data_IF_810683431056
#
_entry.id   IF_810683431056
#
_cell.length_a   1.000
_cell.length_b   1.000
_cell.length_c   1.000
_cell.angle_alpha   90.00
_cell.angle_beta   90.00
_cell.angle_gamma   90.00
#
_symmetry.space_group_name_H-M   'P 1'
#
loop_
_entity.id
_entity.type
_entity.pdbx_description
1 polymer ?
#
# COMPACT_ATOMS: atom_id res chain seq x y z
N UNK A 1 -19.33 -30.11 -19.24
CA UNK A 1 -19.49 -29.85 -17.69
C UNK A 1 -17.90 -30.16 -17.03
N UNK A 2 -17.14 -29.05 -16.54
CA UNK A 2 -16.13 -28.98 -15.89
C UNK A 2 -16.13 -27.62 -14.80
N UNK A 3 -16.56 -27.98 -13.58
CA UNK A 3 -16.70 -27.00 -12.50
C UNK A 3 -15.35 -26.77 -12.26
N UNK A 4 -15.01 -25.53 -12.24
CA UNK A 4 -14.34 -24.31 -11.75
C UNK A 4 -13.83 -24.09 -10.43
N UNK A 5 -13.14 -25.87 -9.70
CA UNK A 5 -13.01 -25.19 -8.43
C UNK A 5 -11.58 -24.94 -7.92
N UNK A 6 -11.76 -23.44 -8.05
CA UNK A 6 -10.43 -22.61 -7.29
C UNK A 6 -10.62 -21.99 -6.17
N UNK A 7 -10.89 -22.94 -4.95
CA UNK A 7 -11.64 -22.00 -3.55
C UNK A 7 -10.65 -20.97 -3.31
N UNK A 8 -11.30 -19.38 -3.75
CA UNK A 8 -10.71 -17.92 -3.31
C UNK A 8 -10.86 -18.32 -1.91
N UNK A 9 -9.77 -18.73 -0.93
CA UNK A 9 -10.18 -18.57 0.32
C UNK A 9 -10.25 -16.83 0.90
N UNK A 10 -10.95 -16.29 0.02
CA UNK A 10 -11.80 -14.77 0.63
C UNK A 10 -12.45 -15.43 1.99
N UNK A 11 -13.69 -16.35 2.25
CA UNK A 11 -14.21 -16.07 3.33
C UNK A 11 -13.90 -17.69 4.13
N UNK A 12 -13.11 -18.40 4.16
CA UNK A 12 -12.86 -19.68 4.32
C UNK A 12 -13.94 -20.03 5.21
N UNK A 13 -13.99 -20.61 6.35
CA UNK A 13 -14.91 -21.10 7.24
C UNK A 13 -15.75 -20.45 7.63
N UNK A 14 -16.11 -19.51 6.84
CA UNK A 14 -16.91 -18.18 7.22
C UNK A 14 -18.29 -18.50 6.39
N UNK A 15 -20.14 -18.78 7.30
CA UNK A 15 -21.02 -18.94 6.89
C UNK A 15 -21.77 -17.51 6.76
N UNK A 16 -21.78 -16.90 6.04
CA UNK A 16 -22.31 -15.29 5.15
C UNK A 16 -24.12 -15.90 5.27
N UNK A 17 -24.98 -14.88 6.55
CA UNK A 17 -25.78 -14.76 6.86
C UNK A 17 -27.04 -14.12 5.42
N UNK A 18 -27.67 -14.84 4.84
CA UNK A 18 -28.41 -14.84 3.91
C UNK A 18 -29.27 -13.28 4.03
N UNK A 19 -29.80 -13.00 4.99
CA UNK A 19 -30.84 -12.08 5.26
C UNK A 19 -29.50 -10.41 4.99
N UNK A 20 -27.99 -10.76 5.68
CA UNK A 20 -27.05 -9.55 4.95
C UNK A 20 -27.02 -9.49 3.72
N UNK A 21 -27.24 -9.94 2.63
CA UNK A 21 -26.82 -10.06 1.29
C UNK A 21 -28.49 -9.24 0.32
N UNK A 22 -28.27 -7.76 -0.10
CA UNK A 22 -28.82 -7.40 -0.36
C UNK A 22 -28.63 -6.73 -1.73
N UNK A 23 -29.51 -7.84 -2.75
CA UNK A 23 -29.00 -7.40 -4.26
C UNK A 23 -29.95 -6.38 -4.96
N UNK A 24 -29.24 -5.31 -5.15
CA UNK A 24 -29.69 -3.94 -5.58
C UNK A 24 -29.57 -4.61 -6.76
N UNK A 25 -30.72 -4.40 -7.77
CA UNK A 25 -31.31 -4.56 -9.24
C UNK A 25 -30.96 -3.06 -9.67
N UNK A 26 -29.57 -3.01 -10.95
CA UNK A 26 -29.07 -2.04 -12.01
C UNK A 26 -30.30 -2.15 -12.57
N UNK A 27 -31.33 -1.34 -12.98
CA UNK A 27 -31.95 -1.01 -14.22
C UNK A 27 -31.18 -0.15 -15.03
N UNK A 28 -30.59 -0.47 -15.73
CA UNK A 28 -30.24 0.30 -17.20
C UNK A 28 -31.04 1.63 -17.74
N UNK A 29 -31.40 2.65 -17.35
CA UNK A 29 -32.20 3.02 -18.40
C UNK A 29 -31.11 4.01 -19.39
N UNK A 30 -31.16 4.03 -20.30
CA UNK A 30 -30.36 4.82 -21.06
C UNK A 30 -30.54 6.17 -21.47
N UNK A 31 -29.53 7.51 -20.98
CA UNK A 31 -29.75 8.91 -21.11
C UNK A 31 -29.52 9.77 -19.94
N UNK A 32 -27.96 10.24 -19.49
CA UNK A 32 -27.62 11.79 -19.31
C UNK A 32 -27.58 12.04 -18.40
N UNK A 33 -26.51 12.29 -17.33
CA UNK A 33 -26.30 13.36 -16.67
C UNK A 33 -26.41 13.56 -15.13
N UNK A 34 -25.99 12.75 -14.29
CA UNK A 34 -25.66 13.37 -12.99
C UNK A 34 -26.67 13.39 -12.05
N UNK A 35 -26.52 12.34 -11.21
CA UNK A 35 -28.03 12.33 -10.47
C UNK A 35 -27.23 11.94 -8.54
N UNK A 36 -27.66 12.76 -8.44
CA UNK A 36 -26.85 12.76 -7.07
C UNK A 36 -28.13 12.36 -5.61
N UNK A 37 -28.27 10.80 -5.48
CA UNK A 37 -28.40 9.74 -4.39
C UNK A 37 -28.37 10.60 -2.98
N UNK A 38 -29.61 10.75 -2.37
CA UNK A 38 -29.78 11.42 -1.24
C UNK A 38 -29.97 10.27 -0.54
N UNK A 39 -28.91 9.81 0.22
CA UNK A 39 -29.34 8.29 1.00
C UNK A 39 -29.36 8.90 2.65
N UNK A 40 -30.48 8.67 3.29
CA UNK A 40 -30.75 9.22 4.89
C UNK A 40 -30.20 7.90 5.63
N UNK A 41 -29.50 7.46 5.20
CA UNK A 41 -29.05 5.96 6.59
C UNK A 41 -27.64 7.24 7.87
N UNK A 42 -28.41 7.12 8.42
CA UNK A 42 -27.58 7.39 9.51
C UNK A 42 -26.44 6.75 9.78
N UNK A 43 -25.08 7.27 9.43
CA UNK A 43 -23.89 6.75 9.30
C UNK A 43 -23.13 6.41 10.90
N UNK A 44 -23.56 4.84 10.79
CA UNK A 44 -22.35 4.56 12.22
C UNK A 44 -21.61 4.43 11.57
N UNK A 45 -20.19 5.49 12.06
CA UNK A 45 -19.04 5.71 11.54
C UNK A 45 -17.76 4.69 11.39
N UNK A 46 -18.24 3.51 10.16
CA UNK A 46 -17.00 2.89 10.00
C UNK A 46 -16.56 4.07 9.27
N UNK A 47 -15.22 4.48 9.53
CA UNK A 47 -14.61 5.03 8.91
C UNK A 47 -14.23 4.90 7.45
N UNK A 48 -14.49 6.08 6.78
CA UNK A 48 -13.85 5.39 5.05
C UNK A 48 -12.31 5.30 5.24
N UNK A 49 -11.97 4.06 4.90
CA UNK A 49 -10.71 3.79 4.32
C UNK A 49 -10.30 4.97 3.57
N UNK A 50 -9.65 6.21 4.19
CA UNK A 50 -9.50 6.94 2.90
C UNK A 50 -8.11 6.75 3.00
N UNK A 51 -8.25 6.01 1.47
CA UNK A 51 -6.76 5.84 1.13
C UNK A 51 -6.00 7.62 1.17
N UNK A 52 -4.91 7.72 1.79
CA UNK A 52 -3.94 8.47 1.79
C UNK A 52 -3.83 8.96 0.08
N UNK A 53 -4.17 10.16 -0.12
CA UNK A 53 -3.64 10.46 -1.48
C UNK A 53 -2.26 10.66 -1.45
N UNK A 54 -1.86 9.91 -2.81
CA UNK A 54 -0.01 10.06 -2.75
C UNK A 54 -0.03 10.83 -3.56
N UNK A 55 1.15 11.80 -3.10
CA UNK A 55 1.95 12.59 -3.95
C UNK A 55 3.28 12.41 -3.75
N UNK A 56 4.15 12.92 -4.98
CA UNK A 56 5.54 13.00 -5.19
C UNK A 56 6.04 13.79 -5.19
N UNK A 57 7.09 13.49 -4.36
CA UNK A 57 8.62 14.69 -3.84
C UNK A 57 9.94 14.33 -4.16
N UNK A 58 10.43 15.36 -4.67
CA UNK A 58 12.17 15.53 -4.88
C UNK A 58 12.44 14.24 -3.59
N UNK A 59 13.33 13.03 -4.21
CA UNK A 59 14.21 12.51 -3.12
C UNK A 59 15.29 13.36 -2.62
N UNK A 60 15.41 13.17 -1.23
CA UNK A 60 16.01 14.14 -0.29
C UNK A 60 17.02 13.15 0.63
N UNK A 61 17.34 11.98 0.54
CA UNK A 61 18.22 10.89 0.96
C UNK A 61 19.11 10.58 -0.07
N UNK A 62 20.20 11.67 0.19
CA UNK A 62 21.67 11.37 -0.79
C UNK A 62 21.59 10.15 -1.01
N UNK A 63 21.92 9.31 0.12
CA UNK A 63 22.27 8.13 0.21
C UNK A 63 21.79 7.52 -0.23
N UNK A 64 20.37 7.00 -0.97
CA UNK A 64 19.77 6.62 -1.59
C UNK A 64 19.70 6.96 -2.93
N UNK A 65 20.68 7.66 -3.49
CA UNK A 65 20.96 8.26 -5.10
C UNK A 65 21.23 7.34 -6.53
N UNK A 66 22.03 6.33 -6.09
CA UNK A 66 22.33 4.79 -6.52
C UNK A 66 21.04 3.64 -6.73
N UNK A 67 20.56 3.85 -5.77
CA UNK A 67 18.96 3.12 -5.93
C UNK A 67 17.82 3.39 -6.36
N UNK A 68 17.37 4.33 -6.51
CA UNK A 68 15.82 4.90 -6.46
C UNK A 68 16.03 6.19 -7.37
N UNK A 69 14.81 6.42 -8.04
CA UNK A 69 14.45 7.71 -8.79
C UNK A 69 14.72 8.35 -8.13
N UNK A 70 14.92 9.83 -9.23
CA UNK A 70 15.24 11.30 -8.08
C UNK A 70 13.81 11.69 -7.79
N UNK A 71 12.76 11.27 -7.96
CA UNK A 71 11.52 11.40 -7.10
C UNK A 71 10.55 10.40 -6.70
N UNK A 72 10.53 10.64 -5.26
CA UNK A 72 9.89 9.42 -4.43
C UNK A 72 8.36 9.89 -3.97
N UNK A 73 7.27 8.88 -3.80
CA UNK A 73 6.34 9.09 -3.79
C UNK A 73 5.93 8.91 -1.83
N UNK A 74 5.21 9.80 -1.50
CA UNK A 74 5.12 9.60 0.28
C UNK A 74 3.09 9.56 -0.86
N UNK A 75 2.58 8.66 0.84
CA UNK A 75 3.08 8.19 2.07
C UNK A 75 4.28 6.76 1.69
N UNK A 76 5.47 6.55 2.10
CA UNK A 76 6.02 6.12 1.42
C UNK A 76 5.71 4.53 2.18
N UNK A 77 6.62 2.94 1.89
CA UNK A 77 5.66 1.93 2.27
C UNK A 77 5.48 1.82 3.73
N UNK A 78 6.85 2.43 4.78
CA UNK A 78 6.08 2.41 6.26
C UNK A 78 5.58 3.65 6.74
N UNK A 79 4.58 4.39 5.92
CA UNK A 79 4.16 5.21 6.45
C UNK A 79 4.41 6.75 6.62
N UNK A 80 5.47 6.90 6.42
CA UNK A 80 6.27 8.24 7.07
C UNK A 80 5.02 8.81 5.51
N UNK A 81 4.58 10.58 6.50
CA UNK A 81 4.02 11.61 4.77
C UNK A 81 4.91 12.33 4.27
N UNK A 82 6.17 12.90 4.83
CA UNK A 82 6.96 13.63 4.32
C UNK A 82 8.26 13.13 4.64
N UNK A 83 9.37 13.99 4.40
CA UNK A 83 10.82 13.81 4.46
C UNK A 83 11.50 14.11 5.94
N UNK A 84 10.57 14.74 6.50
CA UNK A 84 10.67 15.17 7.87
C UNK A 84 10.21 14.10 8.57
N UNK A 85 9.48 12.91 8.44
CA UNK A 85 8.98 11.76 9.05
C UNK A 85 10.40 10.91 9.19
N UNK A 86 10.33 10.94 8.01
CA UNK A 86 11.75 9.70 7.39
C UNK A 86 12.95 9.97 8.33
N UNK A 87 13.36 11.57 8.35
CA UNK A 87 14.48 11.91 9.33
C UNK A 87 14.67 11.36 10.58
N UNK A 88 13.12 11.59 11.12
CA UNK A 88 13.00 11.44 12.09
C UNK A 88 13.48 9.94 12.90
N UNK A 89 13.19 9.13 11.60
CA UNK A 89 13.76 7.82 12.12
C UNK A 89 14.90 7.33 10.99
N UNK A 90 15.62 8.31 10.71
CA UNK A 90 17.10 7.75 9.76
C UNK A 90 18.08 7.14 10.48
N UNK A 91 18.25 7.43 12.33
CA UNK A 91 19.54 7.23 12.89
C UNK A 91 19.25 5.52 12.59
N UNK A 92 18.05 4.70 13.11
CA UNK A 92 17.16 3.40 13.17
C UNK A 92 17.53 2.75 12.05
N UNK A 93 17.52 3.80 10.77
CA UNK A 93 17.94 2.91 9.40
C UNK A 93 19.48 2.69 9.14
N UNK A 94 20.00 3.97 9.47
CA UNK A 94 21.91 3.83 9.74
C UNK A 94 22.04 2.41 10.06
N UNK A 95 21.76 2.53 11.48
CA UNK A 95 22.39 1.60 11.95
C UNK A 95 21.70 0.02 11.90
N UNK A 96 20.83 0.34 10.98
CA UNK A 96 20.10 -1.29 10.41
C UNK A 96 21.29 -1.73 9.20
N UNK A 97 21.43 -0.32 8.28
CA UNK A 97 22.51 -0.55 7.18
C UNK A 97 23.36 -1.32 7.43
N UNK A 98 23.96 0.12 8.41
CA UNK A 98 25.14 -0.38 8.87
C UNK A 98 25.85 -1.70 9.93
N UNK A 99 25.08 -2.45 10.22
CA UNK A 99 24.76 -3.74 10.71
C UNK A 99 25.32 -4.78 9.91
N UNK A 100 25.37 -4.36 8.55
CA UNK A 100 25.77 -5.61 7.51
C UNK A 100 25.28 -6.37 7.48
N UNK A 101 23.60 -6.81 7.93
CA UNK A 101 23.17 -7.78 7.78
C UNK A 101 22.70 -8.80 6.51
N UNK A 102 22.54 -8.00 5.36
CA UNK A 102 22.57 -8.49 4.10
C UNK A 102 23.24 -7.58 3.08
N UNK A 103 23.55 -7.99 1.96
CA UNK A 103 24.23 -6.88 0.91
C UNK A 103 23.72 -5.95 0.27
N UNK A 104 22.53 -6.07 0.62
CA UNK A 104 21.71 -5.29 -0.41
C UNK A 104 20.64 -4.64 0.99
N UNK A 105 21.30 -4.49 2.06
CA UNK A 105 20.38 -4.43 3.11
C UNK A 105 20.09 -1.97 3.11
N UNK A 106 21.04 -1.72 2.24
CA UNK A 106 20.83 -0.20 2.15
C UNK A 106 19.91 -0.31 0.82
N UNK A 107 20.11 -0.95 -0.21
CA UNK A 107 19.44 -0.88 -1.20
C UNK A 107 17.62 -1.10 -0.86
N UNK A 108 17.53 -1.76 -0.09
CA UNK A 108 16.54 -2.20 0.67
C UNK A 108 15.56 -1.51 1.35
N UNK A 109 16.28 -0.54 2.25
CA UNK A 109 16.01 0.47 2.72
C UNK A 109 15.60 1.54 1.81
N UNK A 110 16.72 1.52 1.11
CA UNK A 110 15.98 3.14 -0.04
C UNK A 110 14.75 2.71 -0.43
N UNK A 111 14.22 1.84 -1.06
CA UNK A 111 13.40 1.49 -1.38
C UNK A 111 11.93 1.51 -0.45
N UNK A 112 12.52 1.35 0.33
CA UNK A 112 10.91 1.40 1.57
C UNK A 112 10.94 2.68 1.77
N UNK A 113 12.15 3.55 2.23
CA UNK A 113 12.09 4.72 2.83
C UNK A 113 11.60 5.78 1.79
N UNK A 114 11.98 5.78 0.79
CA UNK A 114 12.01 6.25 -0.51
C UNK A 114 11.97 5.64 -1.83
N UNK A 115 10.59 5.01 -1.95
CA UNK A 115 10.17 4.28 -3.20
C UNK A 115 10.08 5.70 -4.47
N UNK A 116 10.22 5.15 -5.73
CA UNK A 116 9.80 5.68 -7.04
C UNK A 116 8.30 6.28 -7.22
N UNK A 117 8.36 7.07 -7.57
CA UNK A 117 7.20 8.05 -7.85
C UNK A 117 6.43 7.37 -8.80
N UNK A 118 5.38 6.44 -8.66
CA UNK A 118 4.54 5.90 -9.54
C UNK A 118 3.12 5.85 -9.48
N UNK A 119 2.06 5.76 -10.34
CA UNK A 119 0.88 5.59 -9.79
C UNK A 119 0.57 4.97 -9.10
N UNK A 120 0.76 3.64 -9.18
CA UNK A 120 0.84 2.70 -7.63
C UNK A 120 1.62 2.19 -7.02
N UNK A 121 1.93 2.13 -5.73
CA UNK A 121 2.84 2.05 -4.61
C UNK A 121 3.55 0.61 -4.71
N UNK A 122 4.57 0.23 -5.55
CA UNK A 122 5.42 -0.85 -5.94
C UNK A 122 5.88 -1.33 -4.69
N UNK A 123 6.02 -2.47 -3.92
CA UNK A 123 6.32 -3.04 -3.14
C UNK A 123 7.41 -3.97 -3.32
N UNK A 124 8.47 -3.69 -2.52
CA UNK A 124 9.50 -5.19 -2.71
C UNK A 124 9.15 -6.64 -3.19
N UNK A 125 9.94 -6.85 -3.76
CA UNK A 125 9.54 -8.38 -4.33
C UNK A 125 9.75 -9.23 -3.09
N UNK A 126 8.86 -10.12 -3.09
CA UNK A 126 8.36 -11.51 -1.80
C UNK A 126 9.67 -12.08 -1.71
N UNK A 127 10.33 -12.37 -2.34
CA UNK A 127 12.25 -12.74 -2.23
C UNK A 127 12.84 -11.96 -1.85
N UNK A 128 13.25 -10.83 -2.43
CA UNK A 128 13.73 -9.69 -2.06
C UNK A 128 13.92 -9.18 -0.07
N UNK A 129 11.86 -9.15 -0.12
CA UNK A 129 11.76 -9.14 1.52
C UNK A 129 12.21 -10.23 2.26
N UNK A 130 12.06 -11.19 1.90
CA UNK A 130 12.70 -12.43 2.87
C UNK A 130 14.08 -12.69 3.13
N UNK A 131 14.96 -12.64 1.85
CA UNK A 131 16.43 -12.79 2.17
C UNK A 131 16.77 -11.45 3.49
N UNK A 132 16.30 -10.19 3.24
CA UNK A 132 16.19 -9.15 3.85
C UNK A 132 16.08 -9.03 5.31
N UNK A 133 14.62 -9.96 6.02
CA UNK A 133 14.45 -10.78 6.77
C UNK A 133 15.40 -11.84 7.26
N UNK A 134 16.22 -12.59 6.62
CA UNK A 134 16.80 -13.66 7.06
C UNK A 134 17.95 -13.00 7.32
N UNK A 135 18.62 -11.95 7.09
CA UNK A 135 19.57 -11.34 8.06
C UNK A 135 19.35 -10.62 8.94
N UNK A 136 18.52 -9.42 8.70
CA UNK A 136 18.26 -8.50 9.98
C UNK A 136 16.69 -8.24 10.54
N UNK A 137 16.07 -9.39 10.65
CA UNK A 137 14.99 -9.35 11.27
C UNK A 137 14.94 -10.23 12.28
#
# INVERSE_FOLDING_TARGET
RQVLTRETNYLGNRTIDPSSIKIQVFQYDTNQDASTALSTAELVTSHPIVTPLRSCAPRELNDCSQFTENVTSYPNIIGHNSYDDVIKDVIQFRELVDSECYRLAHEFVCHIVQPPCARDLILPCRSFCREFWSGCG
#
